data_IF_973669503620
#
_entry.id   IF_973669503620
#
_cell.length_a   1.000
_cell.length_b   1.000
_cell.length_c   1.000
_cell.angle_alpha   90.00
_cell.angle_beta   90.00
_cell.angle_gamma   90.00
#
_symmetry.space_group_name_H-M   'P 1'
#
loop_
_entity.id
_entity.type
_entity.pdbx_description
1 polymer ?
#
# COMPACT_ATOMS: atom_id res chain seq x y z
N UNK A 1 13.49 24.69 -10.48
CA UNK A 1 13.43 24.19 -11.84
C UNK A 1 12.25 23.81 -12.44
N UNK A 2 12.05 23.95 -13.70
CA UNK A 2 11.13 22.72 -13.81
C UNK A 2 11.32 21.53 -13.87
N UNK A 3 12.42 21.37 -14.56
CA UNK A 3 13.16 19.94 -14.13
C UNK A 3 12.90 19.47 -12.41
N UNK A 4 13.26 19.95 -11.52
CA UNK A 4 13.23 19.78 -10.45
C UNK A 4 11.38 19.42 -10.63
N UNK A 5 10.73 19.98 -10.45
CA UNK A 5 9.28 20.07 -10.21
C UNK A 5 8.69 18.73 -10.50
N UNK A 6 9.52 18.09 -12.32
CA UNK A 6 9.51 17.32 -13.19
C UNK A 6 9.64 15.83 -12.17
N UNK A 7 11.04 15.85 -11.55
CA UNK A 7 11.57 15.22 -10.80
C UNK A 7 10.87 14.73 -9.42
N UNK A 8 10.57 15.78 -8.97
CA UNK A 8 9.66 15.43 -7.93
C UNK A 8 8.28 14.99 -7.84
N UNK A 9 7.47 15.02 -9.21
CA UNK A 9 6.01 14.99 -9.65
C UNK A 9 6.53 13.10 -9.58
N UNK A 10 7.58 12.83 -10.84
CA UNK A 10 8.19 11.19 -10.99
C UNK A 10 8.39 10.85 -9.95
N UNK A 11 9.00 11.15 -8.87
CA UNK A 11 9.24 10.48 -7.43
C UNK A 11 8.23 9.94 -7.06
N UNK A 12 6.97 10.92 -6.61
CA UNK A 12 6.28 11.10 -5.66
C UNK A 12 4.86 9.92 -6.45
N UNK A 13 4.81 9.88 -7.60
CA UNK A 13 4.12 8.92 -8.61
C UNK A 13 4.52 7.49 -8.34
N UNK A 14 5.72 7.07 -8.44
CA UNK A 14 6.53 6.10 -8.09
C UNK A 14 6.78 5.41 -6.92
N UNK A 15 6.58 6.43 -6.09
CA UNK A 15 6.39 6.49 -4.11
C UNK A 15 5.56 5.28 -3.92
N UNK A 16 3.99 6.43 -4.71
CA UNK A 16 2.45 5.70 -4.39
C UNK A 16 2.49 4.56 -4.97
N UNK A 17 2.70 4.32 -6.18
CA UNK A 17 3.34 2.86 -6.99
C UNK A 17 3.84 1.56 -6.16
N UNK A 18 5.01 2.00 -5.83
CA UNK A 18 5.53 1.21 -5.32
C UNK A 18 5.55 0.94 -3.40
N UNK A 19 4.72 1.67 -2.87
CA UNK A 19 4.78 1.94 -1.32
C UNK A 19 5.86 2.37 -0.45
N UNK A 20 6.86 2.98 -0.99
CA UNK A 20 8.47 3.10 -0.83
C UNK A 20 8.26 5.00 -0.72
N UNK A 21 9.35 5.32 0.38
CA UNK A 21 9.21 6.59 0.86
C UNK A 21 10.72 6.82 0.33
N UNK A 22 11.66 5.83 0.25
CA UNK A 22 13.28 6.56 -0.43
C UNK A 22 13.19 5.50 -2.01
N UNK A 23 12.90 6.35 -3.32
CA UNK A 23 12.99 6.75 -4.76
C UNK A 23 14.31 6.43 -5.52
N UNK A 24 14.89 6.09 -6.07
CA UNK A 24 16.11 6.02 -7.11
C UNK A 24 15.35 5.91 -8.25
N UNK A 25 15.64 6.74 -8.78
CA UNK A 25 15.55 6.93 -10.65
C UNK A 25 16.94 7.72 -11.08
N UNK A 26 16.88 6.61 -12.65
CA UNK A 26 18.22 7.67 -13.31
C UNK A 26 17.27 9.47 -13.94
N UNK A 27 18.30 10.08 -13.64
CA UNK A 27 17.98 11.51 -14.33
C UNK A 27 19.42 12.21 -15.40
N UNK A 28 19.12 11.95 -16.37
CA UNK A 28 19.94 12.43 -17.89
C UNK A 28 20.28 13.74 -17.44
N UNK A 29 21.40 13.80 -17.42
CA UNK A 29 21.88 15.41 -17.30
C UNK A 29 22.67 15.91 -18.70
N UNK A 30 23.21 17.01 -18.90
CA UNK A 30 23.91 17.76 -20.01
C UNK A 30 25.29 17.42 -19.80
N UNK A 31 26.01 17.43 -18.51
CA UNK A 31 26.75 17.10 -18.42
C UNK A 31 27.83 18.11 -19.22
N UNK A 32 27.62 19.32 -18.85
CA UNK A 32 28.27 20.28 -19.63
C UNK A 32 29.04 21.55 -18.99
N UNK A 33 29.61 21.24 -17.74
CA UNK A 33 30.54 22.09 -16.84
C UNK A 33 30.28 23.54 -16.94
N UNK A 34 29.54 24.73 -16.43
CA UNK A 34 30.10 25.54 -16.42
C UNK A 34 31.18 26.25 -16.34
N UNK A 35 31.94 25.62 -15.94
CA UNK A 35 33.73 26.35 -15.68
C UNK A 35 34.41 26.06 -17.14
N UNK A 36 34.41 25.41 -17.81
CA UNK A 36 35.00 25.34 -19.06
C UNK A 36 34.13 25.86 -20.25
N UNK A 37 34.53 26.91 -20.23
CA UNK A 37 34.36 28.25 -21.22
C UNK A 37 34.36 27.44 -23.03
N UNK A 38 32.90 27.89 -23.31
CA UNK A 38 32.31 27.46 -24.79
C UNK A 38 31.48 25.96 -25.09
N UNK A 39 31.86 25.30 -23.44
CA UNK A 39 31.09 23.85 -23.40
C UNK A 39 29.60 23.90 -24.15
N UNK A 40 28.69 25.39 -24.28
CA UNK A 40 27.58 25.10 -24.99
C UNK A 40 27.74 24.64 -26.63
N UNK A 41 28.79 25.14 -26.84
CA UNK A 41 29.01 24.92 -28.27
C UNK A 41 30.02 23.50 -29.03
N UNK A 42 30.35 23.29 -27.56
CA UNK A 42 31.54 22.11 -27.84
C UNK A 42 30.46 20.98 -28.15
N UNK A 43 30.80 19.99 -29.18
CA UNK A 43 30.20 19.05 -30.23
C UNK A 43 31.65 17.53 -29.90
N UNK A 44 30.57 16.53 -28.92
CA UNK A 44 30.88 15.46 -28.17
C UNK A 44 29.77 14.94 -26.80
N UNK A 45 30.05 13.65 -26.63
CA UNK A 45 29.60 13.02 -25.74
C UNK A 45 29.57 13.69 -24.32
N UNK A 46 28.78 14.66 -24.04
CA UNK A 46 28.50 15.05 -22.77
C UNK A 46 27.57 14.56 -22.28
N UNK A 47 26.07 14.24 -22.31
CA UNK A 47 25.24 13.74 -21.52
C UNK A 47 25.67 12.55 -20.75
N UNK A 48 25.14 12.85 -19.29
CA UNK A 48 25.40 12.03 -18.61
C UNK A 48 24.02 11.01 -17.94
N UNK A 49 24.22 10.00 -17.39
CA UNK A 49 23.00 9.57 -16.20
C UNK A 49 23.76 9.39 -14.99
N UNK A 50 23.08 10.28 -14.66
CA UNK A 50 23.06 10.10 -12.57
C UNK A 50 22.01 9.44 -11.68
N UNK A 51 21.88 8.65 -11.08
CA UNK A 51 21.58 8.09 -9.79
C UNK A 51 20.31 9.46 -9.10
N UNK A 52 19.06 10.01 -8.81
CA UNK A 52 18.52 10.74 -8.47
C UNK A 52 17.71 9.99 -7.02
N UNK A 53 18.13 10.41 -6.14
CA UNK A 53 17.69 10.05 -4.83
C UNK A 53 16.60 10.90 -4.39
N UNK A 54 14.97 10.82 -4.32
CA UNK A 54 14.08 11.13 -3.26
C UNK A 54 13.89 10.61 -2.30
N UNK A 55 14.38 10.76 -0.79
CA UNK A 55 13.17 10.77 0.14
C UNK A 55 12.48 11.35 0.56
N UNK A 56 10.99 10.68 1.24
CA UNK A 56 9.57 11.67 0.62
C UNK A 56 9.49 10.99 2.46
N UNK A 57 9.60 11.97 2.98
CA UNK A 57 8.56 12.42 4.12
C UNK A 57 7.41 12.65 4.36
N UNK A 58 6.11 11.79 5.04
CA UNK A 58 5.04 11.52 4.74
C UNK A 58 4.16 13.09 5.39
N UNK A 59 5.21 13.51 6.39
CA UNK A 59 4.52 14.45 7.15
C UNK A 59 4.64 15.86 6.44
N UNK A 60 5.59 16.24 5.63
CA UNK A 60 6.52 17.35 4.93
C UNK A 60 5.31 17.99 4.08
N UNK A 61 5.46 18.76 4.16
CA UNK A 61 4.41 20.02 3.43
C UNK A 61 4.58 19.72 1.41
N UNK A 62 4.46 19.27 0.58
CA UNK A 62 4.70 19.36 -0.48
C UNK A 62 5.36 20.55 -1.13
N UNK A 63 5.01 21.65 -0.90
CA UNK A 63 6.08 22.66 -1.38
C UNK A 63 7.29 22.79 -0.06
N UNK A 64 7.61 22.39 0.55
CA UNK A 64 8.41 22.04 1.58
C UNK A 64 9.73 20.98 0.65
N UNK A 65 9.24 19.48 -0.01
CA UNK A 65 9.54 18.63 -0.28
C UNK A 65 10.39 19.30 -1.39
N UNK A 66 9.66 19.94 -2.35
CA UNK A 66 9.85 20.93 -3.82
C UNK A 66 11.06 21.22 -3.76
N UNK A 67 10.74 22.17 -2.62
CA UNK A 67 12.18 22.98 -2.16
C UNK A 67 13.32 22.65 -1.87
N UNK A 68 13.43 21.17 -1.34
CA UNK A 68 14.48 20.61 -0.56
C UNK A 68 15.10 19.92 -1.71
N UNK A 69 14.45 18.88 -2.70
CA UNK A 69 14.62 18.77 -3.82
C UNK A 69 15.58 19.38 -4.97
N UNK A 70 15.32 20.47 -4.94
CA UNK A 70 15.50 21.60 -5.47
C UNK A 70 16.96 21.71 -4.77
N UNK A 71 17.07 21.81 -3.85
CA UNK A 71 18.89 22.25 -3.24
C UNK A 71 19.56 21.22 -2.96
N UNK A 72 18.86 19.82 -2.84
CA UNK A 72 19.40 18.49 -3.02
C UNK A 72 20.55 18.60 -4.52
N UNK A 73 19.48 18.84 -5.15
CA UNK A 73 19.73 18.74 -6.92
C UNK A 73 20.93 20.16 -7.43
N UNK A 74 20.78 20.67 -6.94
CA UNK A 74 21.86 22.27 -7.12
C UNK A 74 23.01 21.62 -5.91
N UNK A 75 22.98 20.95 -5.03
CA UNK A 75 24.17 20.53 -4.52
C UNK A 75 25.19 19.85 -5.65
N UNK A 76 24.33 18.82 -6.21
CA UNK A 76 25.32 18.25 -7.32
C UNK A 76 25.52 18.72 -8.00
N UNK A 77 25.04 19.26 -9.08
CA UNK A 77 26.10 20.34 -10.15
C UNK A 77 27.28 19.94 -10.62
N UNK A 78 28.45 20.12 -9.38
CA UNK A 78 29.98 20.20 -9.34
C UNK A 78 29.98 18.59 -9.34
N UNK A 79 28.95 17.54 -9.28
CA UNK A 79 29.55 16.07 -9.08
C UNK A 79 28.92 15.80 -10.19
N UNK A 80 28.46 15.98 -11.42
CA UNK A 80 27.82 15.18 -12.02
C UNK A 80 28.82 14.48 -13.48
N UNK A 81 30.02 14.84 -13.31
CA UNK A 81 31.33 14.46 -13.95
C UNK A 81 31.41 12.63 -13.54
N UNK A 82 31.22 12.18 -12.76
CA UNK A 82 31.28 10.23 -12.96
C UNK A 82 30.04 9.76 -13.53
N UNK A 83 30.93 8.99 -14.18
CA UNK A 83 30.01 7.83 -15.25
C UNK A 83 28.92 7.07 -14.10
N UNK A 84 28.19 6.35 -14.77
CA UNK A 84 26.88 5.73 -14.06
C UNK A 84 27.52 4.29 -13.43
N UNK A 85 28.73 3.74 -14.39
CA UNK A 85 29.20 2.72 -13.85
C UNK A 85 29.89 2.74 -12.84
N UNK A 86 30.56 3.72 -12.28
CA UNK A 86 31.89 4.07 -11.19
C UNK A 86 30.85 4.28 -10.36
N UNK A 87 29.50 5.13 -10.10
CA UNK A 87 28.68 5.13 -9.64
C UNK A 87 28.15 3.92 -8.52
N UNK A 88 27.90 3.17 -9.70
CA UNK A 88 27.67 1.48 -9.37
C UNK A 88 28.57 1.03 -8.49
N UNK A 89 29.82 0.47 -9.26
CA UNK A 89 30.52 0.28 -8.37
C UNK A 89 30.95 0.94 -6.88
N UNK A 90 30.97 2.02 -6.81
CA UNK A 90 31.01 2.70 -5.61
C UNK A 90 30.09 2.52 -4.28
N UNK A 91 28.62 2.09 -5.14
CA UNK A 91 27.59 1.99 -3.93
C UNK A 91 27.55 0.53 -3.83
N UNK A 92 28.22 -0.20 -4.59
CA UNK A 92 28.54 -1.62 -4.35
C UNK A 92 26.74 -2.70 -4.65
N UNK A 93 26.61 -1.56 -5.84
CA UNK A 93 24.81 -2.25 -6.57
C UNK A 93 25.40 -2.51 -7.63
N UNK A 94 24.20 -3.65 -8.54
CA UNK A 94 24.07 -3.69 -9.72
C UNK A 94 23.79 -2.31 -10.63
N UNK A 95 22.43 -2.85 -10.66
CA UNK A 95 21.04 -1.71 -10.99
C UNK A 95 20.90 -1.00 -10.09
N UNK A 96 20.78 0.62 -9.90
CA UNK A 96 20.59 1.29 -8.69
C UNK A 96 19.12 1.89 -9.19
N UNK A 97 18.26 1.84 -10.16
CA UNK A 97 17.40 2.41 -10.86
C UNK A 97 16.81 1.66 -12.44
N UNK A 98 15.53 1.23 -12.34
CA UNK A 98 15.03 0.87 -13.56
C UNK A 98 14.36 1.68 -14.26
N UNK A 99 13.69 2.88 -13.73
CA UNK A 99 13.03 4.08 -14.27
C UNK A 99 14.39 4.85 -14.61
N UNK A 100 14.23 5.78 -15.76
CA UNK A 100 14.73 7.08 -15.93
C UNK A 100 13.94 8.35 -16.11
N UNK A 101 14.39 9.66 -16.25
CA UNK A 101 13.99 11.11 -16.67
C UNK A 101 14.63 11.48 -17.73
N UNK A 102 14.37 12.24 -18.53
CA UNK A 102 14.67 13.39 -19.60
C UNK A 102 14.47 14.49 -19.39
N UNK A 103 15.23 15.37 -18.80
CA UNK A 103 14.15 16.60 -19.40
C UNK A 103 15.17 17.85 -20.55
N UNK A 104 14.24 17.53 -21.49
CA UNK A 104 14.63 18.49 -22.77
C UNK A 104 14.43 19.80 -22.83
N UNK A 105 15.77 20.67 -22.20
CA UNK A 105 15.39 22.25 -22.45
C UNK A 105 15.93 22.60 -23.28
N UNK A 106 16.07 21.87 -25.07
CA UNK A 106 16.32 22.35 -26.07
C UNK A 106 15.16 22.56 -26.88
N UNK A 107 14.73 23.20 -28.02
CA UNK A 107 14.19 23.11 -28.79
C UNK A 107 15.12 22.34 -29.83
N UNK A 108 14.86 21.24 -30.22
CA UNK A 108 15.09 20.34 -31.45
C UNK A 108 13.94 20.51 -32.49
N UNK A 109 14.32 22.05 -32.68
CA UNK A 109 13.18 23.10 -33.25
C UNK A 109 12.14 22.58 -34.37
N UNK A 110 11.15 22.93 -34.18
CA UNK A 110 10.35 23.17 -34.85
C UNK A 110 10.88 24.25 -36.00
N UNK A 111 11.79 25.02 -35.76
CA UNK A 111 12.51 25.50 -36.76
C UNK A 111 13.42 25.12 -37.50
N UNK A 112 13.76 23.18 -37.41
CA UNK A 112 14.40 22.85 -38.58
C UNK A 112 13.57 22.70 -39.43
N UNK A 113 12.14 22.57 -39.26
CA UNK A 113 10.37 22.41 -40.44
C UNK A 113 10.38 23.74 -40.83
N UNK A 114 11.19 24.64 -40.31
CA UNK A 114 10.48 26.20 -40.92
C UNK A 114 11.64 26.82 -41.54
N UNK A 115 12.36 25.88 -41.16
CA UNK A 115 13.85 26.48 -41.98
C UNK A 115 13.92 25.70 -43.47
N UNK A 116 13.55 26.66 -44.92
CA UNK A 116 13.94 26.50 -46.24
C UNK A 116 15.09 26.64 -45.88
N UNK A 117 16.05 24.87 -46.58
CA UNK A 117 17.33 24.94 -46.97
C UNK A 117 17.53 24.78 -48.17
N UNK A 118 17.57 26.10 -49.21
CA UNK A 118 17.39 25.51 -50.65
C UNK A 118 16.71 25.10 -51.48
N UNK A 119 15.12 25.42 -50.51
CA UNK A 119 13.82 24.75 -51.34
C UNK A 119 13.41 23.55 -50.53
N UNK A 120 13.68 22.98 -49.49
CA UNK A 120 14.16 21.65 -48.76
C UNK A 120 13.00 21.80 -47.43
N UNK A 121 12.02 21.93 -47.12
CA UNK A 121 11.44 21.74 -46.12
C UNK A 121 10.97 20.54 -44.95
N UNK A 122 11.89 20.32 -43.85
CA UNK A 122 11.53 19.33 -42.95
C UNK A 122 10.08 18.95 -42.57
N UNK A 123 9.66 18.14 -43.05
CA UNK A 123 8.14 18.58 -42.15
C UNK A 123 7.76 17.50 -40.88
N UNK A 124 8.85 16.76 -40.55
CA UNK A 124 9.06 15.89 -39.48
C UNK A 124 10.29 15.06 -39.33
N UNK A 125 10.69 14.59 -38.19
CA UNK A 125 11.60 13.58 -37.71
C UNK A 125 10.79 12.75 -36.77
N UNK A 126 11.26 11.43 -36.75
CA UNK A 126 10.66 10.07 -36.13
C UNK A 126 12.29 9.24 -35.80
N UNK A 127 12.38 10.35 -34.18
CA UNK A 127 13.44 9.36 -33.81
C UNK A 127 12.74 8.17 -33.22
N UNK A 128 13.50 6.79 -33.06
CA UNK A 128 13.05 5.67 -32.16
C UNK A 128 14.17 6.20 -31.25
N UNK A 129 13.74 6.14 -30.14
CA UNK A 129 14.67 5.96 -28.69
C UNK A 129 14.23 4.59 -28.24
N UNK A 130 15.50 3.81 -28.23
CA UNK A 130 15.13 2.23 -27.38
C UNK A 130 15.43 2.98 -26.10
N UNK A 131 14.77 2.37 -24.96
CA UNK A 131 14.98 2.18 -23.79
C UNK A 131 15.16 1.30 -23.13
N UNK A 132 16.63 1.04 -22.19
CA UNK A 132 16.91 0.01 -21.55
C UNK A 132 16.12 0.38 -20.21
N UNK A 133 15.61 0.95 -19.79
CA UNK A 133 14.40 1.16 -18.68
C UNK A 133 13.17 0.84 -18.25
N UNK A 134 12.63 0.08 -17.97
CA UNK A 134 11.19 -0.60 -17.87
C UNK A 134 10.07 0.77 -18.22
N UNK A 135 10.50 1.99 -17.86
CA UNK A 135 9.64 3.14 -18.06
C UNK A 135 11.01 4.60 -17.70
N UNK A 136 10.35 5.07 -19.31
CA UNK A 136 11.50 6.12 -19.09
C UNK A 136 10.46 7.74 -19.68
N UNK A 137 10.21 8.39 -18.27
CA UNK A 137 9.75 9.34 -19.10
C UNK A 137 10.77 10.57 -19.33
N UNK A 138 10.09 11.41 -20.60
CA UNK A 138 11.11 12.59 -21.18
C UNK A 138 9.63 13.74 -21.23
N UNK A 139 10.19 14.41 -20.55
CA UNK A 139 9.49 15.95 -20.35
C UNK A 139 9.82 17.17 -21.21
N UNK A 140 9.48 18.13 -21.69
CA UNK A 140 9.93 18.96 -22.70
C UNK A 140 8.67 20.03 -21.98
N UNK A 141 9.32 21.53 -22.35
CA UNK A 141 8.61 22.82 -22.45
C UNK A 141 8.58 22.99 -24.24
N UNK A 142 7.13 23.73 -24.45
CA UNK A 142 6.84 23.96 -25.49
C UNK A 142 5.61 24.79 -25.51
N UNK A 143 5.94 26.46 -26.36
CA UNK A 143 4.76 27.18 -25.97
C UNK A 143 3.84 27.49 -24.59
N UNK A 144 4.46 27.62 -23.68
CA UNK A 144 4.30 27.37 -22.16
C UNK A 144 3.41 25.65 -21.73
N UNK A 145 3.55 24.98 -22.42
CA UNK A 145 2.95 24.22 -22.02
C UNK A 145 4.01 23.19 -22.03
N UNK A 146 4.17 22.04 -20.81
CA UNK A 146 4.72 21.07 -20.41
C UNK A 146 4.33 19.66 -20.84
N UNK A 147 4.92 19.22 -21.48
CA UNK A 147 4.56 17.80 -22.58
C UNK A 147 5.69 16.87 -21.89
N UNK A 148 4.65 15.83 -21.25
CA UNK A 148 4.87 14.31 -20.60
C UNK A 148 5.21 12.93 -21.73
N UNK A 149 6.01 11.96 -21.69
CA UNK A 149 5.87 11.78 -23.11
C UNK A 149 6.72 10.39 -21.84
N UNK A 150 6.02 8.88 -21.67
CA UNK A 150 6.01 7.93 -21.12
C UNK A 150 6.44 6.66 -21.99
N UNK A 151 7.64 6.39 -22.30
CA UNK A 151 8.19 5.25 -23.11
C UNK A 151 8.21 3.97 -22.08
N UNK A 152 7.45 2.54 -22.41
CA UNK A 152 7.72 2.18 -21.54
C UNK A 152 7.97 0.39 -22.70
N UNK A 153 8.69 -0.82 -21.94
CA UNK A 153 9.06 -2.08 -22.58
C UNK A 153 8.00 -2.98 -21.90
N UNK A 154 6.66 -3.16 -22.88
CA UNK A 154 5.40 -3.78 -22.81
C UNK A 154 5.99 -5.56 -21.88
N UNK A 155 7.57 -6.12 -21.62
CA UNK A 155 7.75 -7.22 -21.58
C UNK A 155 7.81 -6.73 -19.98
N UNK A 156 7.85 -5.39 -19.53
CA UNK A 156 8.36 -5.31 -18.16
C UNK A 156 7.36 -5.05 -17.28
N UNK A 157 6.52 -4.20 -17.98
CA UNK A 157 5.27 -3.40 -17.71
C UNK A 157 3.56 -2.98 -18.52
N UNK A 158 3.11 -3.36 -17.65
CA UNK A 158 1.61 -2.92 -18.48
C UNK A 158 1.75 -1.73 -18.69
N UNK A 159 0.32 -1.54 -19.53
CA UNK A 159 0.74 0.10 -20.36
C UNK A 159 -0.81 0.77 -19.21
N UNK A 160 -1.29 0.03 -18.21
CA UNK A 160 -2.83 0.30 -17.57
C UNK A 160 -1.77 0.89 -15.99
N UNK A 161 -0.28 0.09 -15.94
CA UNK A 161 0.21 1.02 -14.77
C UNK A 161 1.02 2.27 -15.34
N UNK A 162 1.61 2.24 -16.86
CA UNK A 162 2.19 3.51 -17.13
C UNK A 162 0.96 4.50 -17.10
N UNK A 163 0.25 4.43 -17.94
CA UNK A 163 -0.78 5.49 -17.47
C UNK A 163 -1.50 5.95 -16.26
N UNK A 164 -1.19 4.92 -15.17
CA UNK A 164 -1.28 5.07 -13.69
C UNK A 164 -0.81 5.83 -13.18
N UNK A 165 0.83 5.71 -13.70
CA UNK A 165 2.07 6.88 -13.31
C UNK A 165 1.67 8.25 -13.71
N UNK A 166 1.18 8.33 -15.12
CA UNK A 166 1.46 9.47 -15.67
C UNK A 166 0.11 10.19 -14.91
N UNK A 167 -1.23 9.44 -14.49
CA UNK A 167 -2.15 9.96 -14.35
C UNK A 167 -2.02 10.81 -12.59
N UNK A 168 -1.08 9.76 -11.76
CA UNK A 168 -0.61 10.62 -10.38
C UNK A 168 0.58 11.66 -10.66
N UNK A 169 1.53 11.46 -11.57
CA UNK A 169 1.74 12.67 -12.17
C UNK A 169 1.26 13.94 -12.26
N UNK A 170 0.17 13.97 -12.86
CA UNK A 170 -1.03 14.89 -13.16
C UNK A 170 -1.63 15.76 -12.18
N UNK A 171 -1.64 15.09 -10.96
CA UNK A 171 -2.60 15.35 -10.07
C UNK A 171 -1.06 15.49 -8.86
N UNK A 172 -0.49 15.04 -8.66
CA UNK A 172 1.35 15.62 -8.01
C UNK A 172 1.29 17.18 -8.34
N UNK A 173 1.00 17.38 -9.63
CA UNK A 173 1.57 18.98 -10.30
C UNK A 173 0.29 19.77 -9.99
N UNK A 174 -0.60 19.24 -10.00
CA UNK A 174 -2.02 20.07 -9.99
C UNK A 174 -2.08 20.63 -8.45
N UNK A 175 -2.04 19.45 -7.73
CA UNK A 175 -1.96 20.03 -5.68
C UNK A 175 -0.67 20.46 -5.59
N UNK A 176 0.48 20.62 -5.88
CA UNK A 176 1.87 21.43 -6.31
C UNK A 176 1.45 22.88 -6.27
N UNK A 177 0.50 23.37 -7.17
CA UNK A 177 -0.25 24.37 -7.69
C UNK A 177 -1.06 25.16 -6.85
N UNK A 178 -2.17 24.33 -6.68
CA UNK A 178 -3.59 24.34 -5.62
C UNK A 178 -3.19 24.29 -4.05
N UNK A 179 -2.26 23.71 -3.69
CA UNK A 179 -1.94 23.43 -2.75
C UNK A 179 -1.05 22.62 -1.86
N UNK A 180 0.04 23.77 -1.83
CA UNK A 180 1.63 23.49 -1.53
C UNK A 180 1.84 23.05 0.07
N UNK A 181 0.93 23.91 0.59
CA UNK A 181 1.13 23.43 2.31
C UNK A 181 0.59 22.04 2.82
N UNK A 182 0.10 21.39 2.01
CA UNK A 182 -0.41 20.11 2.17
C UNK A 182 0.64 19.07 2.54
N UNK A 183 0.64 17.90 3.68
CA UNK A 183 1.39 17.10 3.77
C UNK A 183 1.48 16.18 2.77
N UNK A 184 2.49 15.16 2.29
CA UNK A 184 2.35 14.59 1.62
C UNK A 184 1.75 13.17 1.75
N UNK A 185 1.52 12.80 3.09
CA UNK A 185 0.37 11.60 3.55
C UNK A 185 -1.18 11.85 2.97
N UNK A 186 -1.55 13.42 2.67
CA UNK A 186 -2.86 13.57 2.42
C UNK A 186 -2.97 14.13 0.68
N UNK A 187 -1.98 13.64 -0.18
CA UNK A 187 -1.96 13.78 -1.34
C UNK A 187 -2.62 12.60 -1.76
N UNK A 188 -3.93 12.71 -2.43
CA UNK A 188 -4.66 11.74 -2.70
C UNK A 188 -4.37 11.64 -4.73
N UNK A 189 -3.59 10.65 -4.87
CA UNK A 189 -3.30 10.96 -6.08
C UNK A 189 -4.05 9.35 -7.30
N UNK A 190 -5.37 8.82 -6.28
CA UNK A 190 -5.80 7.76 -7.04
C UNK A 190 -6.63 8.28 -8.43
N UNK A 191 -7.11 7.47 -9.39
CA UNK A 191 -8.26 8.22 -10.29
C UNK A 191 -9.46 7.89 -9.61
N UNK A 192 -10.22 9.01 -9.82
CA UNK A 192 -11.53 8.52 -8.78
C UNK A 192 -12.28 7.34 -9.55
N UNK A 193 -12.23 6.39 -10.82
CA UNK A 193 -12.71 5.59 -10.78
C UNK A 193 -12.01 4.27 -10.46
N UNK A 194 -10.94 4.48 -10.15
CA UNK A 194 -10.51 3.13 -9.14
C UNK A 194 -10.57 3.51 -7.55
N UNK A 195 -10.60 4.50 -7.49
CA UNK A 195 -10.83 4.95 -5.64
C UNK A 195 -12.54 4.22 -5.76
N UNK A 196 -13.45 4.44 -6.79
CA UNK A 196 -14.79 4.10 -6.70
C UNK A 196 -14.90 2.34 -6.49
N UNK A 197 -13.55 2.11 -7.55
CA UNK A 197 -14.05 0.86 -7.69
C UNK A 197 -13.24 0.07 -6.24
N UNK A 198 -12.25 0.29 -5.62
CA UNK A 198 -11.20 -0.15 -4.26
C UNK A 198 -12.32 -0.11 -2.83
N UNK A 199 -12.94 1.40 -2.72
CA UNK A 199 -13.55 1.64 -1.30
C UNK A 199 -14.92 0.96 -1.74
N UNK A 200 -15.66 0.86 -2.95
CA UNK A 200 -17.07 0.63 -3.05
C UNK A 200 -17.67 -0.42 -3.45
N UNK A 201 -16.88 -0.66 -5.14
CA UNK A 201 -17.33 -1.72 -5.91
C UNK A 201 -16.90 -3.00 -5.32
N UNK A 202 -15.88 -3.43 -4.42
CA UNK A 202 -15.23 -4.22 -4.46
C UNK A 202 -15.36 -4.93 -3.00
N UNK A 203 -16.29 -4.00 -2.22
CA UNK A 203 -16.48 -3.93 -0.81
C UNK A 203 -18.26 -4.82 -0.93
N UNK A 204 -18.79 -4.65 -1.60
CA UNK A 204 -20.01 -4.96 -1.61
C UNK A 204 -21.30 -4.17 -0.44
N UNK A 205 -22.33 -4.67 -0.38
CA UNK A 205 -23.03 -3.63 -0.05
C UNK A 205 -23.09 -4.32 1.79
N UNK A 206 -23.46 -3.26 2.41
CA UNK A 206 -23.17 -3.71 4.22
C UNK A 206 -24.45 -4.58 4.26
N UNK A 207 -24.50 -5.86 4.43
CA UNK A 207 -25.69 -6.74 4.85
C UNK A 207 -25.90 -5.78 6.55
N UNK A 208 -26.92 -5.89 6.74
CA UNK A 208 -27.52 -5.58 8.16
C UNK A 208 -28.06 -6.94 9.14
N UNK A 209 -26.67 -7.23 9.28
CA UNK A 209 -27.38 -8.83 10.46
C UNK A 209 -27.88 -8.16 11.89
N UNK A 210 -28.98 -8.81 11.98
CA UNK A 210 -29.60 -9.22 12.93
C UNK A 210 -28.60 -8.78 14.28
N UNK A 211 -29.09 -7.66 15.22
CA UNK A 211 -28.14 -8.30 16.37
C UNK A 211 -28.25 -9.18 17.42
N UNK A 212 -29.18 -9.83 17.17
CA UNK A 212 -29.42 -11.20 18.16
C UNK A 212 -28.10 -11.98 19.03
N UNK A 213 -28.33 -12.25 19.67
CA UNK A 213 -27.10 -12.93 20.05
C UNK A 213 -27.04 -14.59 20.14
N UNK A 214 -25.91 -15.28 19.88
CA UNK A 214 -25.68 -16.69 19.30
C UNK A 214 -26.52 -17.47 20.05
N UNK A 215 -26.17 -17.09 21.48
CA UNK A 215 -27.34 -18.22 22.48
C UNK A 215 -28.45 -17.97 22.25
N UNK A 216 -29.03 -16.74 21.91
CA UNK A 216 -30.57 -16.80 21.70
C UNK A 216 -31.21 -17.16 20.02
N UNK A 217 -30.19 -17.15 19.10
CA UNK A 217 -30.43 -17.82 17.90
C UNK A 217 -30.47 -19.58 18.19
N UNK A 218 -29.78 -19.67 18.55
CA UNK A 218 -30.02 -21.70 19.14
C UNK A 218 -30.93 -21.54 20.06
N UNK A 219 -31.33 -20.90 21.11
CA UNK A 219 -32.68 -21.73 22.04
C UNK A 219 -33.74 -21.47 21.12
N UNK A 220 -34.05 -20.33 20.10
CA UNK A 220 -34.97 -19.89 19.14
C UNK A 220 -35.02 -21.31 18.37
N UNK A 221 -33.92 -21.74 17.16
CA UNK A 221 -33.58 -23.12 16.66
C UNK A 221 -34.46 -24.50 18.11
N UNK A 222 -33.72 -24.49 18.59
CA UNK A 222 -34.26 -25.86 19.68
C UNK A 222 -35.72 -25.44 20.04
N UNK A 223 -36.41 -24.50 20.30
CA UNK A 223 -37.68 -24.35 20.25
C UNK A 223 -38.78 -24.54 18.97
N UNK A 224 -38.04 -24.43 18.13
CA UNK A 224 -38.42 -24.86 16.32
C UNK A 224 -38.50 -26.06 15.94
N UNK A 225 -37.17 -26.87 16.27
CA UNK A 225 -37.03 -28.27 15.80
C UNK A 225 -36.45 -28.74 17.29
N UNK A 226 -36.95 -29.17 18.10
CA UNK A 226 -36.43 -29.58 19.22
C UNK A 226 -35.82 -31.04 19.87
N UNK A 227 -36.52 -32.07 18.17
CA UNK A 227 -35.72 -33.19 18.34
C UNK A 227 -34.84 -33.58 16.98
N UNK A 228 -34.47 -32.28 16.40
CA UNK A 228 -33.24 -32.43 15.61
C UNK A 228 -31.69 -32.40 16.28
N UNK A 229 -31.06 -33.81 15.40
CA UNK A 229 -29.79 -33.49 16.02
C UNK A 229 -28.98 -32.13 15.76
N UNK A 230 -28.03 -31.80 17.37
CA UNK A 230 -27.57 -30.31 17.03
C UNK A 230 -26.06 -30.70 17.16
N UNK A 231 -25.77 -31.68 17.70
CA UNK A 231 -24.35 -31.65 18.31
C UNK A 231 -23.84 -33.51 18.00
N UNK A 232 -22.97 -33.65 17.31
CA UNK A 232 -22.58 -34.92 17.18
C UNK A 232 -20.66 -35.32 17.49
N UNK A 233 -20.30 -35.82 18.57
CA UNK A 233 -18.75 -36.36 18.83
C UNK A 233 -19.05 -37.77 18.97
N UNK A 234 -17.95 -38.50 18.35
CA UNK A 234 -17.66 -39.86 18.79
C UNK A 234 -18.83 -40.69 19.04
N UNK A 235 -19.78 -40.59 18.52
CA UNK A 235 -21.11 -41.56 18.72
C UNK A 235 -22.22 -40.92 19.73
N UNK A 236 -21.84 -39.87 20.23
CA UNK A 236 -22.57 -39.13 21.22
C UNK A 236 -23.53 -37.71 20.41
N UNK A 237 -24.50 -38.05 20.67
CA UNK A 237 -25.59 -36.99 19.98
C UNK A 237 -26.26 -36.36 20.68
N UNK A 238 -26.12 -35.35 20.53
CA UNK A 238 -27.62 -34.06 21.27
C UNK A 238 -28.24 -33.71 20.07
N UNK A 239 -29.52 -33.79 20.81
CA UNK A 239 -30.72 -32.89 19.98
C UNK A 239 -30.20 -31.37 20.36
N UNK A 240 -30.95 -30.84 19.70
CA UNK A 240 -31.45 -28.82 20.17
C UNK A 240 -32.42 -28.72 21.49
N UNK A 241 -33.22 -29.79 21.60
CA UNK A 241 -33.80 -29.84 23.04
C UNK A 241 -32.49 -29.90 24.12
N UNK A 242 -31.95 -31.01 24.01
CA UNK A 242 -30.93 -31.53 24.86
C UNK A 242 -29.84 -30.27 25.34
N UNK A 243 -29.53 -30.23 24.22
CA UNK A 243 -27.75 -29.11 24.42
C UNK A 243 -28.62 -27.76 24.78
N UNK A 244 -29.85 -27.26 24.05
CA UNK A 244 -30.20 -26.11 25.20
C UNK A 244 -30.71 -26.43 26.86
N UNK A 245 -31.53 -27.66 26.76
CA UNK A 245 -31.77 -27.88 28.29
C UNK A 245 -30.18 -28.01 29.02
N UNK A 246 -29.38 -28.84 28.57
CA UNK A 246 -28.25 -28.80 29.35
C UNK A 246 -27.24 -27.45 29.45
N UNK A 247 -27.45 -26.44 28.54
CA UNK A 247 -26.71 -25.55 28.55
C UNK A 247 -27.48 -24.02 29.43
N UNK A 248 -28.70 -24.79 29.63
CA UNK A 248 -29.71 -23.41 30.92
C UNK A 248 -29.21 -24.18 31.84
N UNK A 249 -29.17 -25.56 32.45
CA UNK A 249 -29.04 -25.64 33.11
C UNK A 249 -27.85 -25.10 33.87
N UNK A 250 -26.59 -25.41 33.44
CA UNK A 250 -25.30 -25.00 33.62
C UNK A 250 -24.98 -23.35 34.04
N UNK A 251 -25.68 -22.97 32.66
CA UNK A 251 -25.95 -21.19 32.84
C UNK A 251 -26.47 -20.63 34.40
N UNK A 252 -27.71 -21.32 34.98
CA UNK A 252 -28.03 -21.02 35.78
C UNK A 252 -26.84 -21.12 36.97
N UNK A 253 -26.82 -22.61 36.49
CA UNK A 253 -25.44 -22.40 37.96
C UNK A 253 -24.08 -21.73 38.06
N UNK A 254 -23.67 -21.24 37.32
CA UNK A 254 -22.62 -19.63 36.57
C UNK A 254 -22.99 -18.52 36.91
N UNK A 255 -24.96 -18.19 36.66
CA UNK A 255 -25.39 -17.49 37.28
C UNK A 255 -25.33 -17.14 38.49
N UNK A 256 -25.61 -18.89 39.85
CA UNK A 256 -26.04 -18.53 41.11
C UNK A 256 -24.13 -18.41 41.92
N UNK A 257 -23.10 -18.39 41.15
CA UNK A 257 -21.63 -18.62 41.58
C UNK A 257 -21.68 -17.34 41.51
N UNK A 258 -22.23 -16.19 41.02
CA UNK A 258 -22.06 -14.77 40.54
C UNK A 258 -21.07 -14.29 39.44
N UNK A 259 -21.89 -15.32 38.07
CA UNK A 259 -20.94 -14.79 36.83
C UNK A 259 -21.75 -14.09 36.68
N UNK A 260 -21.21 -12.98 35.51
CA UNK A 260 -22.37 -11.90 34.60
C UNK A 260 -21.28 -11.24 33.31
N UNK A 261 -21.80 -10.40 32.78
CA UNK A 261 -21.74 -9.60 31.84
C UNK A 261 -19.98 -9.26 32.35
N UNK A 262 -19.47 -9.26 30.53
CA UNK A 262 -17.63 -8.92 31.08
C UNK A 262 -16.45 -9.58 31.29
N UNK A 263 -16.98 -10.88 31.93
CA UNK A 263 -16.51 -11.88 32.95
C UNK A 263 -15.90 -12.85 32.37
N UNK A 264 -15.10 -13.53 31.99
CA UNK A 264 -14.61 -14.68 31.62
C UNK A 264 -14.21 -15.98 32.22
N UNK A 265 -14.93 -17.06 31.56
CA UNK A 265 -14.88 -18.52 32.12
C UNK A 265 -14.12 -19.48 30.75
N UNK A 266 -12.82 -19.72 31.68
CA UNK A 266 -11.64 -20.67 31.31
C UNK A 266 -12.92 -21.83 31.21
N UNK A 267 -12.79 -22.41 30.16
CA UNK A 267 -12.88 -24.10 29.54
C UNK A 267 -11.70 -24.64 29.40
N UNK A 268 -11.16 -25.61 29.81
CA UNK A 268 -10.14 -26.36 29.93
C UNK A 268 -11.00 -28.19 30.10
N UNK A 269 -11.63 -28.29 29.00
CA UNK A 269 -12.22 -29.49 28.45
C UNK A 269 -12.16 -29.92 26.98
N UNK A 270 -11.45 -31.39 27.09
CA UNK A 270 -11.26 -32.23 25.75
C UNK A 270 -13.20 -31.99 24.83
N UNK A 271 -12.32 -31.76 23.65
CA UNK A 271 -13.70 -31.65 22.35
C UNK A 271 -14.67 -32.82 22.77
N UNK A 272 -15.80 -32.41 22.74
CA UNK A 272 -16.85 -33.07 23.52
C UNK A 272 -18.38 -32.61 23.47
N UNK A 273 -19.33 -33.33 23.53
CA UNK A 273 -20.77 -32.49 23.44
C UNK A 273 -20.50 -31.57 24.96
N UNK A 274 -20.10 -31.85 25.90
CA UNK A 274 -20.19 -30.99 27.32
C UNK A 274 -19.55 -30.03 27.14
N UNK A 275 -18.31 -29.97 26.16
CA UNK A 275 -17.42 -28.32 25.86
C UNK A 275 -18.11 -27.37 25.11
N UNK A 276 -19.14 -28.45 23.62
CA UNK A 276 -20.31 -27.58 23.35
C UNK A 276 -21.69 -26.86 24.37
N UNK A 277 -21.61 -27.81 25.05
CA UNK A 277 -22.70 -27.29 26.35
C UNK A 277 -22.23 -26.26 27.46
N UNK A 278 -20.89 -26.28 27.80
CA UNK A 278 -19.81 -25.25 28.65
C UNK A 278 -19.97 -24.30 27.61
N UNK A 279 -19.99 -23.71 26.63
CA UNK A 279 -19.58 -22.71 25.76
C UNK A 279 -21.04 -21.69 25.52
N UNK A 280 -21.75 -22.44 25.14
CA UNK A 280 -23.59 -22.33 25.00
C UNK A 280 -23.70 -21.87 26.42
N UNK A 281 -23.44 -22.28 27.34
CA UNK A 281 -23.60 -22.21 29.18
C UNK A 281 -23.08 -20.45 29.11
N UNK A 282 -21.86 -20.36 29.19
CA UNK A 282 -21.36 -18.94 29.39
C UNK A 282 -21.75 -17.99 28.59
N UNK A 283 -21.91 -17.91 27.26
CA UNK A 283 -22.73 -17.42 26.37
C UNK A 283 -23.47 -16.99 26.98
N UNK A 284 -25.08 -17.98 27.68
CA UNK A 284 -26.16 -17.03 27.86
C UNK A 284 -26.12 -16.66 29.20
N UNK A 285 -25.20 -16.64 30.08
CA UNK A 285 -24.77 -15.78 31.47
C UNK A 285 -24.61 -14.29 30.83
N UNK A 286 -23.99 -14.13 29.33
CA UNK A 286 -23.38 -13.01 29.24
C UNK A 286 -22.10 -12.74 29.45
N UNK A 287 -21.31 -13.56 29.83
CA UNK A 287 -19.79 -13.65 29.69
C UNK A 287 -19.62 -14.76 28.36
N UNK A 288 -18.08 -14.06 28.46
CA UNK A 288 -16.92 -14.42 27.14
C UNK A 288 -16.72 -15.98 27.80
N UNK A 289 -16.16 -16.84 27.03
CA UNK A 289 -15.54 -18.36 27.28
C UNK A 289 -14.28 -18.08 26.68
N UNK A 290 -13.30 -18.21 27.66
CA UNK A 290 -11.56 -18.71 26.92
C UNK A 290 -11.58 -19.96 26.80
N UNK A 291 -11.60 -20.98 25.53
CA UNK A 291 -10.94 -21.69 25.27
C UNK A 291 -9.49 -22.04 25.73
N UNK A 292 -9.26 -23.38 26.48
CA UNK A 292 -8.11 -23.68 27.04
C UNK A 292 -8.08 -24.84 26.75
N UNK A 293 -6.71 -25.74 25.87
CA UNK A 293 -6.36 -26.71 25.36
C UNK A 293 -5.50 -27.23 26.72
N UNK A 294 -6.01 -28.51 27.47
CA UNK A 294 -5.22 -29.01 28.44
C UNK A 294 -4.30 -29.54 28.15
N UNK A 295 -4.05 -29.98 26.72
CA UNK A 295 -2.38 -30.29 26.26
C UNK A 295 -1.26 -29.16 26.29
N UNK A 296 -1.51 -27.79 26.36
CA UNK A 296 -0.81 -27.14 26.28
C UNK A 296 0.31 -27.26 27.41
N UNK A 297 1.50 -26.64 27.20
CA UNK A 297 2.31 -26.34 28.32
C UNK A 297 2.01 -25.48 29.69
N UNK A 298 2.15 -25.85 30.96
CA UNK A 298 1.67 -25.41 32.38
C UNK A 298 1.85 -23.90 32.12
N UNK A 299 3.44 -23.48 31.63
CA UNK A 299 3.65 -22.18 31.38
C UNK A 299 2.27 -21.36 30.65
N UNK A 300 2.11 -21.50 29.29
CA UNK A 300 1.35 -21.09 28.44
C UNK A 300 -0.05 -21.06 28.95
N UNK A 301 -0.91 -22.27 29.88
CA UNK A 301 -2.26 -22.29 30.52
C UNK A 301 -2.10 -21.17 31.50
N UNK A 302 -0.70 -21.07 32.27
CA UNK A 302 -0.73 -20.17 33.65
C UNK A 302 -0.89 -18.43 32.59
N UNK A 303 0.11 -18.42 31.73
CA UNK A 303 0.41 -17.13 31.05
C UNK A 303 -1.15 -17.00 30.57
N UNK A 304 -2.13 -17.78 30.14
CA UNK A 304 -3.14 -17.44 29.31
C UNK A 304 -4.42 -16.80 30.66
N UNK A 305 -4.19 -17.60 31.83
CA UNK A 305 -5.14 -17.42 33.10
C UNK A 305 -5.26 -16.33 33.70
N UNK A 306 -3.64 -15.72 33.89
CA UNK A 306 -2.71 -14.40 34.54
C UNK A 306 -3.35 -13.02 33.67
N UNK A 307 -3.31 -13.24 32.40
CA UNK A 307 -3.88 -12.41 31.43
C UNK A 307 -5.18 -12.05 31.19
N UNK A 308 -6.16 -13.25 30.73
CA UNK A 308 -7.63 -13.06 31.24
C UNK A 308 -8.20 -12.85 32.57
N UNK A 309 -7.49 -13.07 33.50
CA UNK A 309 -8.20 -13.35 34.61
C UNK A 309 -9.73 -13.91 34.39
N UNK A 310 -10.26 -15.16 34.39
CA UNK A 310 -11.24 -15.68 34.57
C UNK A 310 -11.83 -15.88 35.61
N UNK A 311 -12.94 -15.56 35.77
CA UNK A 311 -13.86 -15.86 37.01
C UNK A 311 -14.48 -17.08 38.06
N UNK A 312 -13.89 -18.01 36.74
CA UNK A 312 -14.75 -19.56 36.96
C UNK A 312 -13.68 -20.34 35.25
N UNK A 313 -13.54 -21.33 36.06
CA UNK A 313 -12.46 -22.64 35.01
C UNK A 313 -13.82 -23.70 35.37
N UNK A 314 -13.88 -24.06 33.94
CA UNK A 314 -14.71 -24.91 33.87
C UNK A 314 -13.84 -26.47 33.09
N UNK A 315 -13.95 -27.50 34.09
CA UNK A 315 -13.26 -28.28 33.78
C UNK A 315 -13.92 -30.09 33.68
N UNK A 316 -12.49 -31.09 33.62
CA UNK A 316 -13.06 -32.26 33.52
C UNK A 316 -13.19 -32.63 35.38
N UNK A 317 -14.54 -33.96 35.72
CA UNK A 317 -14.10 -34.17 37.56
C UNK A 317 -12.90 -34.53 37.77
N UNK A 318 -12.15 -34.25 38.74
CA UNK A 318 -11.19 -34.65 39.85
C UNK A 318 -10.87 -35.76 40.48
#
# INVERSE_FOLDING_TARGET
TMNTVVQGAWALALAQATGRDDIVFGATVSGRPPELPGVESMIGLFINTLPVRARIDQAEPLGDLFRRLQSEQARLLDHQWPGLADIQHWAGHGELFDTAMVFQNYPVSADTTSRQLDGLRVTGFDAVESTDFAVNLVAHTRDDVLGLRLDYRAEACAGDLVRSLADRMLRVLEALVTDSDRPVAHLDTLDPTVRERVLVEWNGTPTQLPGTPLHELISSQARQTPDAVAVVCDGISLTYAELDGRANQLARHLLGEGLGAEQFVAIALAKSPDAVVSMLAVLKTGAAYLPIDPDYPAERITYMLDDARPALTLTEPV
#
